data_IF_984467229595
#
_entry.id   IF_984467229595
#
_cell.length_a   1.000
_cell.length_b   1.000
_cell.length_c   1.000
_cell.angle_alpha   90.00
_cell.angle_beta   90.00
_cell.angle_gamma   90.00
#
_symmetry.space_group_name_H-M   'P 1'
#
loop_
_entity.id
_entity.type
_entity.pdbx_description
1 polymer ?
#
# COMPACT_ATOMS: atom_id res chain seq x y z
N UNK A 1 21.03 12.53 9.99
CA UNK A 1 20.19 11.61 10.04
C UNK A 1 19.58 10.97 9.02
N UNK A 2 19.76 9.85 9.06
CA UNK A 2 19.15 8.84 7.61
C UNK A 2 17.45 9.64 7.17
N UNK A 3 17.73 9.18 5.45
CA UNK A 3 16.84 9.70 4.99
C UNK A 3 15.53 8.81 4.91
N UNK A 4 14.59 8.74 4.91
CA UNK A 4 13.49 7.69 4.69
C UNK A 4 13.73 7.00 2.88
N UNK A 5 13.57 5.68 3.51
CA UNK A 5 13.72 4.73 2.05
C UNK A 5 12.82 4.81 0.95
N UNK A 6 12.84 4.58 0.31
CA UNK A 6 12.08 4.53 -1.13
C UNK A 6 11.91 3.13 -1.61
N UNK A 7 10.56 2.32 -2.20
CA UNK A 7 10.11 1.49 -2.43
C UNK A 7 9.82 1.50 -3.73
N UNK A 8 10.40 0.35 -4.83
CA UNK A 8 9.94 0.61 -6.54
C UNK A 8 8.64 -0.60 -6.49
N UNK A 9 7.91 -0.23 -7.01
CA UNK A 9 6.74 -1.41 -7.24
C UNK A 9 7.11 -1.16 -9.37
N UNK A 10 7.49 -2.50 -9.42
CA UNK A 10 7.16 -2.80 -11.21
C UNK A 10 6.00 -3.82 -10.98
N UNK A 11 5.10 -3.50 -11.64
CA UNK A 11 3.54 -4.37 -12.50
C UNK A 11 3.61 -4.01 -13.46
N UNK A 12 2.52 -5.27 -14.29
CA UNK A 12 2.13 -5.53 -15.44
C UNK A 12 1.16 -4.34 -15.98
N UNK A 13 1.18 -3.04 -15.51
CA UNK A 13 0.54 -1.70 -15.86
C UNK A 13 1.70 -0.40 -16.03
N UNK A 14 3.01 -0.80 -15.16
CA UNK A 14 4.11 -0.30 -15.21
C UNK A 14 4.70 0.23 -14.31
N UNK A 15 5.62 1.24 -13.73
CA UNK A 15 6.65 1.67 -12.25
C UNK A 15 5.96 2.87 -11.76
N UNK A 16 6.37 2.76 -10.48
CA UNK A 16 5.78 3.68 -9.36
C UNK A 16 6.75 3.13 -8.37
N UNK A 17 7.11 4.46 -7.69
CA UNK A 17 8.32 4.54 -6.34
C UNK A 17 7.20 5.06 -5.41
N UNK A 18 7.58 4.53 -4.24
CA UNK A 18 6.97 5.11 -2.91
C UNK A 18 8.37 5.24 -1.81
N UNK A 19 7.49 6.90 -0.86
CA UNK A 19 8.99 6.98 0.09
C UNK A 19 8.06 6.34 0.99
N UNK A 20 8.58 6.21 2.06
CA UNK A 20 8.16 5.19 2.88
C UNK A 20 8.73 5.74 4.60
N UNK A 21 7.61 6.38 5.16
CA UNK A 21 7.64 7.23 6.51
C UNK A 21 8.35 6.79 7.87
N UNK A 22 9.61 6.11 7.47
CA UNK A 22 10.46 5.55 8.84
C UNK A 22 10.38 6.75 9.95
N UNK A 23 10.47 7.66 9.68
CA UNK A 23 10.98 8.98 10.46
C UNK A 23 9.25 9.14 11.34
N UNK A 24 8.34 9.01 11.04
CA UNK A 24 6.81 9.45 11.43
C UNK A 24 6.09 8.17 11.90
N UNK A 25 6.07 7.11 10.89
CA UNK A 25 6.06 5.65 11.20
C UNK A 25 6.65 4.73 11.68
N UNK A 26 7.49 4.51 12.30
CA UNK A 26 8.77 3.67 12.09
C UNK A 26 8.44 2.11 12.41
N UNK A 27 7.17 2.09 13.07
CA UNK A 27 6.88 0.27 13.41
C UNK A 27 6.21 -0.26 11.93
N UNK A 28 5.02 0.79 11.31
CA UNK A 28 4.33 0.37 9.92
C UNK A 28 5.26 0.35 8.71
N UNK A 29 6.47 1.38 8.73
CA UNK A 29 6.76 1.22 7.52
C UNK A 29 8.08 0.67 7.66
N UNK A 30 8.63 0.47 8.62
CA UNK A 30 9.85 -0.91 9.09
C UNK A 30 9.26 -1.92 8.56
N UNK A 31 8.09 -2.13 8.93
CA UNK A 31 7.48 -4.03 8.45
C UNK A 31 7.06 -3.84 7.08
N UNK A 32 7.18 -3.06 6.82
CA UNK A 32 6.73 -3.19 5.02
C UNK A 32 8.01 -3.24 4.34
N UNK A 33 8.81 -2.24 4.39
CA UNK A 33 9.98 -2.49 4.06
C UNK A 33 11.05 -4.11 4.50
N UNK A 34 10.66 -4.39 5.89
CA UNK A 34 11.28 -5.61 6.09
C UNK A 34 10.71 -6.97 5.27
N UNK A 35 8.99 -6.96 5.35
CA UNK A 35 8.15 -7.74 3.93
C UNK A 35 8.83 -7.87 2.80
N UNK A 36 8.95 -6.02 2.63
CA UNK A 36 9.04 -5.96 0.73
C UNK A 36 11.16 -6.98 0.89
N UNK A 37 11.89 -6.50 1.45
CA UNK A 37 13.34 -7.23 1.43
C UNK A 37 13.30 -8.86 1.72
N UNK A 38 12.37 -9.21 2.26
CA UNK A 38 11.64 -10.66 2.40
C UNK A 38 11.16 -10.93 1.09
N UNK A 39 11.58 -10.31 -0.24
CA UNK A 39 10.13 -10.91 -1.54
C UNK A 39 8.63 -10.84 -1.11
N UNK A 40 7.95 -10.59 0.37
CA UNK A 40 6.70 -11.48 0.64
C UNK A 40 5.67 -11.18 -0.36
N UNK A 41 6.02 -9.81 -1.07
CA UNK A 41 4.97 -8.78 -2.17
C UNK A 41 5.57 -8.91 -3.63
N UNK A 42 6.27 -9.34 -3.69
CA UNK A 42 6.51 -10.44 -5.36
C UNK A 42 5.52 -11.16 -5.77
N UNK A 43 5.00 -10.76 -6.89
CA UNK A 43 4.14 -11.86 -7.25
C UNK A 43 2.19 -11.53 -6.72
N UNK A 44 2.30 -10.96 -5.81
CA UNK A 44 1.01 -10.41 -5.26
C UNK A 44 0.29 -9.49 -6.22
N UNK A 45 -1.04 -9.37 -6.43
CA UNK A 45 -1.89 -8.81 -7.10
C UNK A 45 -2.79 -7.62 -6.41
N UNK A 46 -3.16 -6.41 -6.98
CA UNK A 46 -4.47 -5.35 -6.53
C UNK A 46 -5.35 -6.25 -6.55
N UNK A 47 -6.14 -6.89 -5.39
CA UNK A 47 -7.35 -7.73 -5.44
C UNK A 47 -8.59 -6.70 -5.12
N UNK A 48 -8.66 -5.45 -4.53
CA UNK A 48 -9.95 -4.47 -4.49
C UNK A 48 -9.48 -3.13 -5.28
N UNK A 49 -10.11 -2.58 -6.29
CA UNK A 49 -10.13 -1.31 -6.85
C UNK A 49 -11.16 -0.51 -7.28
N UNK A 50 -11.17 -0.09 -6.44
CA UNK A 50 -12.30 1.52 -6.31
C UNK A 50 -11.96 2.78 -7.01
N UNK A 51 -12.20 2.64 -8.41
CA UNK A 51 -12.02 4.24 -8.74
C UNK A 51 -12.21 5.59 -7.56
N UNK A 52 -11.54 6.39 -7.91
CA UNK A 52 -11.87 7.36 -7.07
C UNK A 52 -11.81 7.32 -5.77
N UNK A 53 -11.57 6.17 -5.05
CA UNK A 53 -11.03 6.19 -3.81
C UNK A 53 -9.79 5.28 -3.27
N UNK A 54 -9.14 3.81 -4.12
CA UNK A 54 -8.30 3.79 -3.25
C UNK A 54 -7.61 2.40 -4.45
N UNK A 55 -6.43 1.65 -4.08
CA UNK A 55 -6.39 0.38 -4.74
C UNK A 55 -5.44 -0.61 -3.50
N UNK A 56 -6.29 -1.75 -3.41
CA UNK A 56 -5.53 -2.25 -2.32
C UNK A 56 -4.80 -3.41 -2.81
N UNK A 57 -4.17 -3.90 -1.79
CA UNK A 57 -3.10 -5.73 -2.19
C UNK A 57 -2.06 -5.95 -1.14
N UNK A 58 -1.60 -6.77 -1.50
CA UNK A 58 -0.80 -7.04 -0.37
C UNK A 58 -1.38 -8.24 0.17
N UNK A 59 -2.18 -8.74 -0.20
CA UNK A 59 -2.62 -10.61 1.06
C UNK A 59 -2.45 -11.59 -0.04
N UNK A 60 -1.63 -12.54 0.37
CA UNK A 60 -0.75 -13.15 -0.29
C UNK A 60 -1.55 -14.59 -0.78
N UNK A 61 -2.73 -14.82 -0.01
CA UNK A 61 -4.00 -15.49 -0.55
C UNK A 61 -5.07 -14.61 -1.53
N UNK A 62 -5.05 -13.58 -1.65
CA UNK A 62 -5.69 -13.09 -2.72
C UNK A 62 -7.28 -12.81 -2.60
N UNK A 63 -7.74 -13.25 -0.83
CA UNK A 63 -8.77 -13.43 -0.35
C UNK A 63 -9.53 -11.99 -0.17
N UNK A 64 -8.53 -11.39 0.39
CA UNK A 64 -8.79 -10.23 1.83
C UNK A 64 -8.67 -11.06 2.89
N UNK A 65 -8.19 -11.87 3.17
CA UNK A 65 -8.36 -12.48 4.37
C UNK A 65 -6.53 -13.17 5.26
N UNK A 66 -5.56 -12.83 4.10
CA UNK A 66 -4.29 -13.27 4.57
C UNK A 66 -3.41 -12.40 4.71
N UNK A 67 -2.47 -13.00 5.60
CA UNK A 67 -1.57 -11.66 6.16
C UNK A 67 -0.07 -12.19 6.38
N UNK A 68 0.92 -11.66 6.68
CA UNK A 68 2.24 -12.09 7.55
C UNK A 68 2.05 -12.85 8.09
N UNK A 69 0.97 -13.64 8.96
CA UNK A 69 0.83 -14.75 9.77
C UNK A 69 1.08 -13.49 11.68
N UNK A 70 0.85 -12.33 11.50
CA UNK A 70 1.07 -11.54 12.93
C UNK A 70 0.57 -10.27 12.54
N UNK A 71 -0.09 -9.74 13.47
CA UNK A 71 -0.55 -8.53 13.45
C UNK A 71 0.69 -7.17 13.99
N UNK A 72 0.24 -5.93 13.59
CA UNK A 72 0.84 -4.97 14.05
C UNK A 72 -0.02 -3.63 14.86
N UNK A 73 0.29 -3.17 15.73
CA UNK A 73 -0.58 -2.18 16.46
C UNK A 73 -0.28 -1.07 15.56
N UNK A 74 -1.78 -0.11 15.77
CA UNK A 74 -1.70 0.83 14.79
C UNK A 74 -1.26 2.12 15.07
N UNK A 75 -0.23 3.22 14.60
CA UNK A 75 0.39 3.89 14.66
C UNK A 75 0.57 5.48 14.07
N UNK A 76 -0.67 6.09 14.51
CA UNK A 76 -1.02 6.98 13.84
C UNK A 76 -0.03 8.27 13.85
N UNK A 77 1.33 8.32 13.03
CA UNK A 77 2.06 9.59 12.85
C UNK A 77 1.35 10.63 13.10
N UNK A 78 2.18 11.68 13.84
CA UNK A 78 1.82 13.05 14.05
C UNK A 78 1.62 13.75 12.51
N UNK A 79 0.76 14.50 12.45
CA UNK A 79 0.63 15.28 11.22
C UNK A 79 0.25 14.36 9.30
N UNK A 80 0.31 12.87 9.66
CA UNK A 80 0.05 11.95 8.67
C UNK A 80 -1.89 12.22 8.67
N UNK A 81 -2.47 12.30 7.16
CA UNK A 81 -3.28 12.81 7.18
C UNK A 81 -3.84 12.19 5.86
N UNK A 82 -4.70 11.41 5.79
CA UNK A 82 -5.29 11.18 4.18
C UNK A 82 -5.90 12.32 3.38
N UNK A 83 -5.52 13.35 3.19
CA UNK A 83 -5.38 14.47 2.53
C UNK A 83 -5.39 14.38 1.07
N UNK A 84 -4.36 13.50 0.50
CA UNK A 84 -4.49 13.81 -1.03
C UNK A 84 -4.36 12.19 -2.08
N UNK A 85 -4.19 12.33 -2.94
CA UNK A 85 -4.07 10.66 -3.42
C UNK A 85 -3.06 10.38 -3.31
N UNK A 86 -2.27 9.34 -3.41
CA UNK A 86 -1.08 8.56 -3.40
C UNK A 86 -0.61 8.24 -1.98
N UNK A 87 -1.40 8.03 -0.98
CA UNK A 87 -1.27 7.82 0.41
C UNK A 87 -1.26 6.33 0.48
N UNK A 88 0.17 5.61 1.11
CA UNK A 88 -0.08 4.24 1.39
C UNK A 88 -0.29 4.44 2.92
N UNK A 89 -1.51 3.77 3.16
CA UNK A 89 -1.69 3.29 4.40
C UNK A 89 -2.40 1.61 4.94
N UNK A 90 -2.14 1.04 5.82
CA UNK A 90 -2.62 0.19 6.62
C UNK A 90 -3.84 -0.32 6.39
N UNK A 91 -4.57 -1.45 5.56
CA UNK A 91 -5.66 -2.51 5.82
C UNK A 91 -5.57 -2.66 6.83
N UNK A 92 -6.63 -2.92 7.75
CA UNK A 92 -7.14 -3.97 8.67
C UNK A 92 -8.66 -3.98 9.03
N UNK A 93 -8.81 -4.95 10.21
CA UNK A 93 -10.38 -5.79 10.38
C UNK A 93 -10.30 -5.14 11.93
N UNK A 94 -9.71 -3.95 11.71
CA UNK A 94 -10.13 -3.12 12.80
C UNK A 94 -9.14 -2.83 14.04
N UNK A 95 -8.90 -2.30 15.43
CA UNK A 95 -7.90 -1.89 15.67
C UNK A 95 -6.99 -2.72 16.16
N UNK A 96 -5.47 -2.49 15.60
CA UNK A 96 -4.65 -3.18 15.80
C UNK A 96 -4.62 -4.49 15.27
N UNK A 97 -5.22 -4.33 14.34
CA UNK A 97 -4.56 -5.54 13.37
C UNK A 97 -4.16 -5.42 11.91
N UNK A 98 -3.68 -4.53 11.49
CA UNK A 98 -2.57 -4.61 10.39
C UNK A 98 -1.79 -5.70 10.53
N UNK A 99 -1.30 -6.19 9.23
CA UNK A 99 -0.15 -7.05 8.68
C UNK A 99 0.34 -6.38 7.49
N UNK A 100 -0.05 -7.12 6.19
CA UNK A 100 0.76 -7.17 4.87
C UNK A 100 0.05 -6.02 4.26
N UNK A 101 -1.62 -6.39 4.43
CA UNK A 101 -2.41 -5.64 3.18
C UNK A 101 -2.13 -3.99 3.47
N UNK A 102 -2.40 -3.89 2.40
CA UNK A 102 -2.27 -1.61 2.30
C UNK A 102 -3.09 -1.33 1.16
N UNK A 103 -3.39 -0.19 1.31
CA UNK A 103 -4.18 0.83 0.35
C UNK A 103 -3.37 1.75 0.34
N UNK A 104 -3.80 2.46 -1.60
CA UNK A 104 -2.70 4.27 -1.89
C UNK A 104 -3.98 4.69 -2.89
N UNK A 105 -4.41 5.51 -1.80
CA UNK A 105 -5.39 6.59 -2.21
C UNK A 105 -5.33 7.30 -3.42
N UNK A 106 -6.52 7.10 -4.16
CA UNK A 106 -6.72 7.65 -5.41
C UNK A 106 -7.11 9.19 -5.31
N UNK A 107 -7.50 9.32 -3.89
CA UNK A 107 -8.40 10.85 -3.62
C UNK A 107 -8.57 10.69 -1.72
N UNK A 108 -8.24 12.48 -1.85
CA UNK A 108 -8.52 12.66 -0.19
C UNK A 108 -9.77 11.98 0.40
N UNK A 109 -9.29 11.02 1.41
CA UNK A 109 -10.11 10.40 2.11
C UNK A 109 -10.47 10.48 4.13
N UNK A 110 -10.63 11.65 4.03
CA UNK A 110 -10.26 12.18 5.21
C UNK A 110 -10.92 11.78 6.47
N UNK A 111 -12.02 10.61 6.17
CA UNK A 111 -12.85 10.10 7.28
C UNK A 111 -11.65 8.60 7.54
N UNK A 112 -10.84 8.17 7.03
CA UNK A 112 -10.26 7.50 7.61
C UNK A 112 -9.29 7.87 8.44
N UNK A 113 -8.37 8.72 9.07
CA UNK A 113 -8.15 9.50 9.79
C UNK A 113 -8.03 8.45 10.83
N UNK A 114 -7.07 8.19 11.95
CA UNK A 114 -7.00 7.77 13.30
C UNK A 114 -7.68 6.37 13.25
N UNK A 115 -7.82 5.78 12.01
CA UNK A 115 -8.66 4.53 11.94
C UNK A 115 -7.67 3.13 10.99
N UNK A 116 -6.46 4.25 10.35
CA UNK A 116 -5.75 3.63 9.29
C UNK A 116 -4.11 4.35 9.66
N UNK A 117 -3.73 3.29 9.66
CA UNK A 117 -1.77 3.92 9.76
C UNK A 117 -1.24 4.13 8.40
N UNK A 118 -0.90 5.56 8.34
CA UNK A 118 -0.33 5.78 7.16
C UNK A 118 1.08 5.49 7.19
N UNK A 119 1.87 4.74 6.53
CA UNK A 119 3.55 4.71 6.30
C UNK A 119 3.87 5.33 5.27
N UNK A 120 3.20 6.13 4.07
CA UNK A 120 4.39 6.24 3.15
C UNK A 120 3.59 7.02 1.79
N UNK A 121 3.82 7.50 1.26
CA UNK A 121 3.08 8.18 -0.32
C UNK A 121 4.01 8.29 -1.81
N UNK A 122 3.09 8.07 -2.68
CA UNK A 122 3.81 7.81 -4.19
C UNK A 122 4.59 9.04 -4.61
N UNK A 123 6.09 8.87 -4.97
CA UNK A 123 6.96 9.97 -4.77
C UNK A 123 7.59 10.46 -6.79
N UNK A 124 6.86 8.79 -7.28
CA UNK A 124 6.92 8.85 -8.86
C UNK A 124 5.75 7.61 -9.61
N UNK A 125 5.42 7.96 -10.20
CA UNK A 125 4.69 7.19 -11.16
C UNK A 125 3.17 6.63 -10.60
N UNK A 126 2.94 8.33 -10.22
CA UNK A 126 1.65 8.12 -10.13
C UNK A 126 0.59 8.39 -11.07
N UNK A 127 0.74 8.46 -12.28
CA UNK A 127 0.14 7.62 -13.57
C UNK A 127 -0.03 6.65 -13.71
N UNK A 128 0.88 5.42 -13.04
CA UNK A 128 0.67 4.33 -13.21
C UNK A 128 -0.28 4.02 -12.26
N UNK A 129 -0.50 4.27 -10.73
CA UNK A 129 -1.61 4.33 -9.96
C UNK A 129 -2.72 4.70 -10.08
N UNK A 130 -2.80 5.56 -11.25
CA UNK A 130 -3.99 6.27 -11.28
C UNK A 130 -4.67 5.27 -12.09
N UNK A 131 -4.12 4.90 -13.66
CA UNK A 131 -4.33 3.49 -14.65
C UNK A 131 -4.65 2.62 -13.98
N UNK A 132 -4.08 2.19 -12.64
CA UNK A 132 -4.73 0.97 -12.08
C UNK A 132 -6.10 1.13 -11.44
N UNK A 133 -5.99 2.42 -11.07
CA UNK A 133 -7.43 2.88 -10.53
C UNK A 133 -8.81 2.84 -11.70
N UNK A 134 -8.11 2.79 -12.69
CA UNK A 134 -8.99 2.91 -13.74
C UNK A 134 -9.32 1.24 -14.24
N UNK A 135 -8.71 0.46 -14.00
CA UNK A 135 -8.75 -1.24 -15.16
C UNK A 135 -10.67 -1.51 -14.69
N UNK A 136 -11.21 -2.64 -15.04
CA UNK A 136 -12.31 -3.00 -15.46
C UNK A 136 -12.13 -3.79 -14.38
N UNK A 137 -13.62 -3.44 -13.14
CA UNK A 137 -13.66 -4.41 -12.41
C UNK A 137 -14.73 -5.18 -12.05
N UNK A 138 -15.22 -6.01 -11.48
CA UNK A 138 -16.09 -7.59 -11.35
C UNK A 138 -17.36 -6.38 -10.11
N UNK A 139 -18.22 -6.98 -9.82
CA UNK A 139 -18.48 -6.51 -8.60
C UNK A 139 -18.32 -6.87 -7.24
N UNK A 140 -17.58 -7.39 -7.20
CA UNK A 140 -16.86 -7.43 -5.99
C UNK A 140 -15.46 -6.17 -5.85
N UNK A 141 -15.17 -5.48 -6.84
CA UNK A 141 -14.03 -4.38 -6.84
C UNK A 141 -12.62 -5.16 -7.15
N UNK A 142 -13.22 -6.13 -8.00
CA UNK A 142 -11.60 -6.96 -8.26
C UNK A 142 -11.47 -6.85 -9.70
N UNK A 143 -9.52 -6.42 -10.14
CA UNK A 143 -10.06 -6.71 -11.69
C UNK A 143 -10.21 -7.80 -11.97
N UNK A 144 -10.68 -7.33 -13.61
CA UNK A 144 -10.93 -8.66 -14.05
C UNK A 144 -9.77 -9.28 -14.74
N UNK A 145 -8.77 -8.43 -15.27
CA UNK A 145 -7.66 -8.53 -15.10
C UNK A 145 -6.83 -8.79 -13.78
N UNK A 146 -5.79 -9.20 -13.79
CA UNK A 146 -5.29 -9.75 -12.39
C UNK A 146 -4.30 -8.39 -12.36
N UNK A 147 -3.88 -7.46 -12.07
CA UNK A 147 -3.19 -6.58 -11.68
C UNK A 147 -1.52 -6.75 -10.85
N UNK A 148 -0.28 -7.29 -11.41
CA UNK A 148 0.57 -7.72 -10.85
C UNK A 148 1.22 -6.62 -10.39
N UNK A 149 2.06 -7.46 -8.87
CA UNK A 149 3.10 -6.61 -8.14
C UNK A 149 4.53 -7.19 -8.91
N UNK A 150 4.50 -7.74 -9.70
CA UNK A 150 5.83 -8.42 -10.49
C UNK A 150 7.02 -8.80 -9.69
N UNK A 151 7.67 -7.03 -9.08
CA UNK A 151 8.79 -6.90 -8.48
C UNK A 151 8.53 -6.23 -7.14
N UNK A 152 8.60 -6.23 -5.88
CA UNK A 152 8.69 -4.63 -4.73
C UNK A 152 9.97 -5.00 -4.64
N UNK A 153 10.71 -3.73 -4.13
CA UNK A 153 12.46 -3.77 -4.02
C UNK A 153 12.56 -2.41 -3.15
N UNK A 154 13.14 -2.56 -2.47
CA UNK A 154 13.88 -1.30 -1.57
C UNK A 154 15.07 -0.40 -2.89
N UNK A 155 14.53 0.69 -3.16
CA UNK A 155 15.85 1.68 -4.24
C UNK A 155 17.02 1.36 -3.65
N UNK A 156 17.90 1.32 -4.42
CA UNK A 156 19.09 1.26 -3.46
C UNK A 156 20.18 2.74 -4.48
N UNK A 157 20.62 3.81 -4.13
CA UNK A 157 21.24 4.70 -4.31
C UNK A 157 22.65 4.47 -4.48
#
# INVERSE_FOLDING_TARGET
MAENRKIKFTTNKGVFVAEMFEDKAPLTAGNFIELTEKGFYDGLIFRRVIEDFMIQGGDPTGTGCGGPGYHIKDEFGEGLKHDDEGIFSMANAGPNTGGSQFFITLAPTPWLNGHHAIFGKVVEGMNVVRLIGAVVTDFRDRPREDVVMEKVEVVKE
#
